data_IF_022289500891
#
_entry.id   IF_022289500891
#
_cell.length_a   1.000
_cell.length_b   1.000
_cell.length_c   1.000
_cell.angle_alpha   90.00
_cell.angle_beta   90.00
_cell.angle_gamma   90.00
#
_symmetry.space_group_name_H-M   'P 1'
#
loop_
_entity.id
_entity.type
_entity.pdbx_description
1 polymer ?
#
# COMPACT_ATOMS: atom_id res chain seq x y z
N UNK A 1 -41.76 -6.97 25.00
CA UNK A 1 -41.25 -8.39 24.53
C UNK A 1 -41.54 -8.47 23.05
N UNK A 2 -42.45 -9.33 23.28
CA UNK A 2 -42.97 -10.03 21.90
C UNK A 2 -43.31 -8.96 20.62
N UNK A 3 -43.54 -7.78 20.43
CA UNK A 3 -43.53 -7.00 19.65
C UNK A 3 -42.04 -6.39 18.45
N UNK A 4 -41.52 -6.62 20.17
CA UNK A 4 -39.80 -6.08 19.35
C UNK A 4 -39.08 -7.44 18.93
N UNK A 5 -39.22 -8.47 19.03
CA UNK A 5 -39.26 -9.55 17.90
C UNK A 5 -40.05 -9.70 17.22
N UNK A 6 -40.92 -9.28 16.61
CA UNK A 6 -41.74 -9.58 15.37
C UNK A 6 -41.41 -8.05 14.73
N UNK A 7 -41.32 -7.06 15.44
CA UNK A 7 -40.56 -6.19 14.50
C UNK A 7 -38.86 -6.74 13.54
N UNK A 8 -38.60 -7.15 14.48
CA UNK A 8 -36.42 -7.98 14.38
C UNK A 8 -36.83 -8.74 12.71
N UNK A 9 -38.32 -9.75 13.03
CA UNK A 9 -38.37 -10.63 12.09
C UNK A 9 -39.11 -10.04 10.93
N UNK A 10 -39.80 -8.63 11.08
CA UNK A 10 -40.02 -8.10 9.98
C UNK A 10 -38.57 -7.38 9.21
N UNK A 11 -38.13 -6.50 9.87
CA UNK A 11 -37.18 -5.99 9.35
C UNK A 11 -35.85 -7.46 8.68
N UNK A 12 -35.61 -8.49 9.14
CA UNK A 12 -34.94 -9.26 8.49
C UNK A 12 -35.68 -10.02 7.28
N UNK A 13 -36.78 -10.11 6.89
CA UNK A 13 -37.68 -10.46 5.64
C UNK A 13 -37.73 -9.16 4.92
N UNK A 14 -37.80 -7.88 5.45
CA UNK A 14 -37.23 -6.55 4.51
C UNK A 14 -36.00 -6.82 3.69
N UNK A 15 -35.18 -7.59 4.64
CA UNK A 15 -33.33 -7.21 4.24
C UNK A 15 -33.04 -8.50 2.96
N UNK A 16 -33.97 -9.27 3.22
CA UNK A 16 -34.14 -10.81 2.40
C UNK A 16 -34.63 -10.39 0.70
N UNK A 17 -35.83 -9.62 0.94
CA UNK A 17 -36.37 -8.92 -0.51
C UNK A 17 -35.85 -7.73 -0.95
N UNK A 18 -34.73 -7.07 -0.25
CA UNK A 18 -34.12 -6.17 -0.82
C UNK A 18 -33.13 -6.64 -1.51
N UNK A 19 -32.28 -7.53 -0.83
CA UNK A 19 -31.45 -8.21 -1.48
C UNK A 19 -31.68 -9.17 -2.41
N UNK A 20 -32.59 -9.76 -2.75
CA UNK A 20 -32.96 -10.59 -3.80
C UNK A 20 -33.52 -9.20 -5.30
N UNK A 21 -33.85 -8.28 -4.99
CA UNK A 21 -33.76 -7.01 -5.90
C UNK A 21 -32.67 -6.38 -5.94
N UNK A 22 -32.03 -6.29 -5.33
CA UNK A 22 -30.60 -5.53 -5.50
C UNK A 22 -29.65 -7.03 -6.56
N UNK A 23 -29.51 -8.24 -6.35
CA UNK A 23 -29.28 -9.33 -7.43
C UNK A 23 -29.62 -9.37 -8.86
N UNK A 24 -30.56 -8.57 -8.86
CA UNK A 24 -31.53 -8.56 -9.97
C UNK A 24 -30.70 -7.32 -10.84
N UNK A 25 -30.27 -6.57 -9.90
CA UNK A 25 -30.06 -4.99 -10.18
C UNK A 25 -28.22 -5.21 -11.06
N UNK A 26 -27.96 -6.11 -10.68
CA UNK A 26 -26.34 -6.66 -10.91
C UNK A 26 -25.30 -5.71 -9.85
N UNK A 27 -25.60 -5.09 -8.72
CA UNK A 27 -25.34 -4.64 -7.68
C UNK A 27 -24.65 -6.03 -6.79
N UNK A 28 -23.26 -6.28 -6.81
CA UNK A 28 -22.83 -6.84 -5.67
C UNK A 28 -22.76 -6.52 -4.09
N UNK A 29 -23.25 -6.73 -3.53
CA UNK A 29 -23.79 -6.31 -2.22
C UNK A 29 -23.14 -6.08 -1.30
N UNK A 30 -21.87 -5.98 -0.85
CA UNK A 30 -20.84 -6.27 -0.13
C UNK A 30 -19.67 -5.35 0.02
N UNK A 31 -18.69 -5.28 -1.31
CA UNK A 31 -17.86 -3.59 -1.51
C UNK A 31 -18.31 -2.81 -1.80
N UNK A 32 -18.95 -2.57 -2.89
CA UNK A 32 -19.41 -1.22 -3.68
C UNK A 32 -20.66 -0.17 -3.23
N UNK A 33 -21.27 -0.47 -2.00
CA UNK A 33 -22.26 0.55 -1.08
C UNK A 33 -21.45 1.19 -0.30
N UNK A 34 -20.85 0.95 -0.04
CA UNK A 34 -19.34 1.99 1.34
C UNK A 34 -19.21 3.06 0.64
N UNK A 35 -18.41 2.96 -0.88
CA UNK A 35 -17.80 4.36 -1.15
C UNK A 35 -18.95 4.63 -2.02
N UNK A 36 -19.46 4.02 -2.76
CA UNK A 36 -21.01 4.96 -3.44
C UNK A 36 -21.69 5.72 -2.54
N UNK A 37 -21.90 5.39 -1.32
CA UNK A 37 -22.65 6.12 0.12
C UNK A 37 -22.05 7.38 -0.17
N UNK A 38 -20.68 7.69 0.52
CA UNK A 38 -19.53 8.44 0.66
C UNK A 38 -19.46 9.28 -0.59
N UNK A 39 -19.81 8.93 -1.76
CA UNK A 39 -19.49 9.84 -3.14
C UNK A 39 -20.85 10.59 -3.47
N UNK A 40 -22.13 9.57 -3.09
CA UNK A 40 -23.78 10.30 -2.99
C UNK A 40 -23.82 11.39 -2.22
N UNK A 41 -22.88 11.16 -0.65
CA UNK A 41 -22.91 12.44 -0.03
C UNK A 41 -22.49 13.22 -0.08
N UNK A 42 -21.26 13.38 -1.05
CA UNK A 42 -20.12 14.28 -1.05
C UNK A 42 -20.96 15.24 -2.11
N UNK A 43 -21.93 14.60 -3.57
CA UNK A 43 -22.45 15.14 -4.26
C UNK A 43 -23.57 15.55 -4.14
N UNK A 44 -24.50 15.66 -3.18
CA UNK A 44 -26.01 15.82 -2.52
C UNK A 44 -25.89 16.71 -1.76
N UNK A 45 -24.99 16.43 -0.84
CA UNK A 45 -25.22 17.58 0.60
C UNK A 45 -24.59 18.66 0.56
N UNK A 46 -23.17 18.74 -0.79
CA UNK A 46 -21.73 19.82 -0.52
C UNK A 46 -22.52 21.29 -1.74
N UNK A 47 -22.14 22.41 -1.61
CA UNK A 47 -22.59 23.57 -2.38
C UNK A 47 -21.17 22.91 -3.44
N UNK A 48 -21.36 23.71 -4.82
CA UNK A 48 -20.88 23.27 -6.27
C UNK A 48 -19.36 23.71 -5.98
N UNK A 49 -18.66 24.50 -5.43
CA UNK A 49 -17.57 24.62 -5.50
C UNK A 49 -16.55 23.86 -4.69
N UNK A 50 -16.76 23.43 -3.87
CA UNK A 50 -16.41 22.24 -2.81
C UNK A 50 -16.26 21.20 -3.46
N UNK A 51 -17.08 20.72 -4.01
CA UNK A 51 -17.23 19.13 -5.05
C UNK A 51 -16.09 19.53 -5.82
N UNK A 52 -16.00 20.03 -6.67
CA UNK A 52 -14.71 20.54 -7.42
C UNK A 52 -13.35 20.15 -6.83
N UNK A 53 -12.93 20.93 -5.51
CA UNK A 53 -11.64 20.88 -4.39
C UNK A 53 -11.83 19.78 -4.27
N UNK A 54 -12.45 18.94 -3.85
CA UNK A 54 -12.62 17.67 -3.13
C UNK A 54 -12.47 16.68 -4.08
N UNK A 55 -12.52 16.31 -5.18
CA UNK A 55 -12.45 15.72 -6.50
C UNK A 55 -10.61 16.45 -6.73
N UNK A 56 -10.16 17.25 -6.75
CA UNK A 56 -8.86 17.57 -7.26
C UNK A 56 -8.16 17.18 -5.86
N UNK A 57 -8.57 17.41 -4.58
CA UNK A 57 -7.30 16.81 -3.58
C UNK A 57 -7.92 15.21 -3.90
N UNK A 58 -8.72 14.31 -4.24
CA UNK A 58 -8.19 13.27 -3.89
C UNK A 58 -7.56 12.50 -5.49
N UNK A 59 -7.89 13.15 -6.42
CA UNK A 59 -6.89 13.07 -7.55
C UNK A 59 -5.43 13.44 -7.19
N UNK A 60 -5.11 14.38 -7.21
CA UNK A 60 -3.51 14.28 -6.48
C UNK A 60 -3.00 13.30 -5.09
N UNK A 61 -3.97 13.14 -4.45
CA UNK A 61 -3.51 12.14 -3.55
C UNK A 61 -3.33 10.87 -3.90
N UNK A 62 -4.11 9.95 -5.03
CA UNK A 62 -3.89 9.42 -5.66
C UNK A 62 -2.64 9.22 -6.50
N UNK A 63 -2.35 10.32 -7.31
CA UNK A 63 -1.02 10.85 -8.08
C UNK A 63 0.24 10.65 -7.67
N UNK A 64 -0.09 11.15 -6.13
CA UNK A 64 1.27 10.77 -5.33
C UNK A 64 1.72 9.85 -5.13
N UNK A 65 0.72 9.02 -4.61
CA UNK A 65 1.05 7.44 -4.00
C UNK A 65 1.26 6.96 -5.11
N UNK A 66 0.60 7.26 -6.58
CA UNK A 66 1.03 6.11 -8.09
C UNK A 66 2.69 6.44 -8.09
N UNK A 67 2.81 7.92 -7.99
CA UNK A 67 4.33 8.51 -9.01
C UNK A 67 5.32 8.06 -8.02
N UNK A 68 5.43 7.71 -6.56
CA UNK A 68 6.16 7.41 -5.88
C UNK A 68 6.21 5.61 -5.83
N UNK A 69 5.12 5.33 -5.91
CA UNK A 69 5.46 3.70 -6.39
C UNK A 69 5.94 3.10 -8.16
N UNK A 70 5.44 4.19 -8.76
CA UNK A 70 6.43 4.03 -10.19
C UNK A 70 7.88 4.49 -9.86
N UNK A 71 8.44 5.16 -9.05
CA UNK A 71 9.54 5.91 -9.00
C UNK A 71 10.43 5.02 -8.86
N UNK A 72 10.07 4.44 -7.75
CA UNK A 72 10.58 2.67 -6.82
C UNK A 72 10.87 1.47 -8.20
N UNK A 73 9.59 1.35 -8.77
CA UNK A 73 9.50 -0.04 -9.68
C UNK A 73 10.78 0.33 -11.18
N UNK A 74 10.71 1.94 -11.07
CA UNK A 74 11.59 2.13 -12.08
C UNK A 74 13.37 2.26 -11.56
N UNK A 75 13.54 2.57 -10.40
CA UNK A 75 14.18 2.78 -10.35
C UNK A 75 15.29 1.59 -9.53
N UNK A 76 14.70 0.59 -9.05
CA UNK A 76 15.20 -0.94 -8.76
C UNK A 76 15.24 -2.06 -10.48
N UNK A 77 14.06 -1.71 -11.21
CA UNK A 77 14.76 -2.09 -12.37
C UNK A 77 15.75 -1.30 -13.07
N UNK A 78 15.86 0.11 -12.95
CA UNK A 78 17.19 0.27 -13.87
C UNK A 78 18.57 -0.04 -13.03
N UNK A 79 18.48 -0.41 -11.27
CA UNK A 79 19.46 -0.68 -10.63
C UNK A 79 20.11 -2.00 -11.13
N UNK A 80 18.92 -2.99 -10.97
CA UNK A 80 18.80 -4.25 -11.20
C UNK A 80 19.02 -5.12 -12.85
N UNK A 81 18.26 -4.04 -13.68
CA UNK A 81 18.61 -4.63 -15.58
C UNK A 81 18.91 -3.25 -16.23
N UNK A 82 18.94 -2.28 -15.55
CA UNK A 82 19.82 -1.32 -16.75
C UNK A 82 21.04 -1.14 -16.52
N UNK A 83 21.51 -1.23 -15.44
CA UNK A 83 23.30 -1.04 -14.54
C UNK A 83 23.85 -2.22 -15.70
N UNK A 84 23.74 -3.47 -15.53
CA UNK A 84 24.33 -4.62 -16.31
C UNK A 84 23.74 -4.93 -17.09
N UNK A 85 23.26 -4.41 -18.15
CA UNK A 85 22.77 -5.00 -19.56
C UNK A 85 23.56 -4.21 -20.27
N UNK A 86 23.21 -2.50 -20.34
CA UNK A 86 23.76 -1.93 -21.23
C UNK A 86 24.87 -0.78 -21.40
N UNK A 87 25.81 -0.97 -20.25
CA UNK A 87 27.17 -0.61 -19.90
C UNK A 87 27.84 0.73 -19.27
N UNK A 88 28.08 0.15 -18.34
CA UNK A 88 28.99 1.21 -17.52
C UNK A 88 29.63 2.62 -17.23
N UNK A 89 29.81 3.17 -18.48
CA UNK A 89 29.90 4.13 -19.07
C UNK A 89 29.14 4.98 -19.71
N UNK A 90 27.78 5.07 -19.91
CA UNK A 90 27.08 5.77 -20.80
C UNK A 90 27.35 7.24 -20.23
N UNK A 91 26.71 7.60 -21.21
CA UNK A 91 26.41 9.72 -21.53
C UNK A 91 24.95 9.93 -20.80
N UNK A 92 24.98 11.16 -19.15
CA UNK A 92 23.96 11.51 -18.37
C UNK A 92 22.73 11.29 -19.52
N UNK A 93 22.81 11.57 -20.56
CA UNK A 93 21.43 11.92 -21.81
C UNK A 93 21.19 10.57 -21.94
N UNK A 94 21.43 9.01 -21.67
CA UNK A 94 21.37 8.20 -22.28
C UNK A 94 20.33 7.37 -20.75
N UNK A 95 21.18 7.59 -19.70
CA UNK A 95 20.17 7.05 -18.49
C UNK A 95 18.98 8.15 -18.32
N UNK A 96 19.25 9.17 -18.76
CA UNK A 96 17.83 9.89 -18.88
C UNK A 96 16.56 9.17 -19.63
N UNK A 97 17.04 9.05 -20.65
CA UNK A 97 16.18 8.44 -21.99
C UNK A 97 15.69 6.96 -20.97
N UNK A 98 16.53 6.52 -21.12
CA UNK A 98 15.98 4.74 -20.61
C UNK A 98 15.03 4.81 -18.77
N UNK A 99 15.60 5.85 -18.26
CA UNK A 99 14.46 6.24 -16.94
C UNK A 99 13.44 6.04 -17.59
N UNK A 100 13.07 7.03 -18.38
CA UNK A 100 11.16 7.83 -18.83
C UNK A 100 11.13 6.39 -19.85
N UNK A 101 12.02 5.32 -20.60
CA UNK A 101 11.58 4.48 -20.95
C UNK A 101 10.86 3.01 -20.52
N UNK A 102 11.85 3.46 -19.07
CA UNK A 102 11.11 2.29 -18.19
C UNK A 102 9.84 2.65 -17.64
N UNK A 103 10.07 4.25 -17.34
CA UNK A 103 8.43 4.68 -16.34
C UNK A 103 7.66 4.14 -17.74
N UNK A 104 7.21 4.89 -18.90
CA UNK A 104 6.43 4.49 -19.85
C UNK A 104 6.36 2.87 -19.80
N UNK A 105 7.08 1.99 -19.82
CA UNK A 105 6.75 0.77 -19.79
C UNK A 105 6.25 0.20 -18.52
N UNK A 106 6.73 0.45 -17.12
CA UNK A 106 5.73 0.24 -15.91
C UNK A 106 4.55 0.80 -15.99
N UNK A 107 4.22 1.89 -16.80
CA UNK A 107 3.01 2.63 -16.48
C UNK A 107 2.08 1.87 -17.19
N UNK A 108 2.23 1.30 -18.27
CA UNK A 108 1.86 0.25 -19.29
C UNK A 108 1.40 -0.89 -19.01
N UNK A 109 2.46 -1.43 -18.09
CA UNK A 109 2.28 -3.08 -17.66
C UNK A 109 0.81 -2.44 -16.37
N UNK A 110 0.83 -1.43 -15.97
CA UNK A 110 -0.28 -0.71 -14.55
C UNK A 110 -1.11 -1.19 -15.44
N UNK A 111 -1.37 -0.54 -16.19
CA UNK A 111 -2.67 -0.49 -16.74
C UNK A 111 -3.17 -1.81 -17.27
N UNK A 112 -2.52 -2.65 -18.19
CA UNK A 112 -2.66 -4.12 -17.95
C UNK A 112 -3.27 -4.57 -16.91
N UNK A 113 -2.80 -4.48 -15.56
CA UNK A 113 -2.79 -5.20 -14.39
C UNK A 113 -4.14 -4.54 -13.83
N UNK A 114 -4.46 -3.18 -13.98
CA UNK A 114 -5.78 -2.72 -13.82
C UNK A 114 -6.91 -3.47 -14.76
N UNK A 115 -6.81 -3.83 -15.90
CA UNK A 115 -7.64 -4.23 -16.88
C UNK A 115 -8.35 -5.41 -16.52
N UNK A 116 -6.86 -6.38 -15.70
CA UNK A 116 -7.17 -7.47 -15.34
C UNK A 116 -7.85 -7.79 -14.16
N UNK A 117 -8.20 -6.22 -13.21
CA UNK A 117 -7.60 -6.41 -11.93
C UNK A 117 -9.39 -6.93 -11.26
N UNK A 118 -10.19 -6.71 -12.35
CA UNK A 118 -11.97 -7.30 -12.40
C UNK A 118 -11.93 -8.38 -11.96
N UNK A 119 -10.76 -9.46 -12.92
CA UNK A 119 -11.09 -10.68 -12.51
C UNK A 119 -10.42 -11.32 -11.06
N UNK A 120 -9.91 -10.52 -10.68
CA UNK A 120 -9.38 -10.88 -8.94
C UNK A 120 -10.67 -10.79 -8.17
N UNK A 121 -11.70 -11.68 -8.00
CA UNK A 121 -12.77 -11.57 -7.00
C UNK A 121 -12.72 -10.48 -5.90
N UNK A 122 -11.12 -10.46 -5.30
CA UNK A 122 -10.72 -10.22 -3.73
C UNK A 122 -9.33 -9.26 -3.55
N UNK A 123 -9.37 -8.07 -4.61
CA UNK A 123 -7.83 -7.17 -4.57
C UNK A 123 -7.45 -7.33 -3.02
N UNK A 124 -8.37 -6.55 -1.99
CA UNK A 124 -8.26 -6.30 -1.09
C UNK A 124 -7.76 -7.50 0.04
N UNK A 125 -8.01 -8.95 0.05
CA UNK A 125 -7.64 -9.84 -0.03
C UNK A 125 -6.18 -10.05 -0.21
N UNK A 126 -5.85 -9.99 -1.79
CA UNK A 126 -4.57 -10.39 -1.77
C UNK A 126 -3.78 -9.18 -1.62
N UNK A 127 -4.35 -7.88 -1.52
CA UNK A 127 -3.01 -6.79 -1.00
C UNK A 127 -3.33 -7.27 0.59
N UNK A 128 -3.57 -7.73 1.42
CA UNK A 128 -3.72 -7.96 2.62
C UNK A 128 -2.38 -9.03 3.07
N UNK A 129 -2.78 -10.31 1.96
CA UNK A 129 -1.41 -11.42 2.08
C UNK A 129 -0.20 -10.94 1.89
N UNK A 130 0.12 -10.11 0.97
CA UNK A 130 1.37 -9.52 0.53
C UNK A 130 1.61 -8.50 1.39
N UNK A 131 0.90 -7.55 2.07
CA UNK A 131 1.18 -6.88 3.33
C UNK A 131 1.81 -7.73 4.17
N UNK A 132 1.04 -8.71 4.67
CA UNK A 132 1.72 -9.87 5.89
C UNK A 132 2.99 -10.10 5.52
N UNK A 133 3.38 -10.53 4.54
CA UNK A 133 4.64 -11.45 4.13
C UNK A 133 6.04 -9.87 3.93
N UNK A 134 5.44 -9.24 3.43
CA UNK A 134 6.36 -7.64 3.54
C UNK A 134 6.73 -7.26 5.25
N UNK A 135 5.49 -7.19 5.83
CA UNK A 135 5.90 -6.77 6.98
C UNK A 135 7.10 -7.43 8.16
N UNK A 136 6.64 -8.93 7.77
CA UNK A 136 7.90 -9.86 8.40
C UNK A 136 9.16 -10.24 7.76
N UNK A 137 9.38 -10.11 6.62
CA UNK A 137 10.76 -9.66 5.96
C UNK A 137 11.45 -8.02 6.53
N UNK A 138 10.77 -7.20 6.58
CA UNK A 138 11.39 -5.63 7.03
C UNK A 138 11.94 -5.74 8.59
N UNK A 139 10.72 -6.56 9.16
CA UNK A 139 10.91 -6.78 11.02
C UNK A 139 12.48 -7.45 11.70
N UNK A 140 12.71 -8.59 10.19
CA UNK A 140 13.73 -9.06 10.78
C UNK A 140 14.87 -8.92 10.16
N UNK A 141 15.34 -7.79 9.28
CA UNK A 141 16.76 -7.20 9.21
C UNK A 141 16.91 -6.81 10.06
N UNK A 142 15.71 -5.48 10.67
CA UNK A 142 15.75 -4.58 11.60
C UNK A 142 16.13 -5.12 12.89
N UNK A 143 15.26 -6.33 13.07
CA UNK A 143 15.82 -7.39 14.83
C UNK A 143 16.98 -7.47 14.37
N UNK A 144 17.78 -7.91 13.38
CA UNK A 144 18.92 -8.53 13.01
C UNK A 144 19.97 -7.44 13.54
N UNK A 145 19.92 -6.53 12.75
CA UNK A 145 20.59 -5.48 13.23
C UNK A 145 20.24 -4.79 14.81
N UNK A 146 19.40 -4.57 14.95
CA UNK A 146 19.33 -4.20 16.95
C UNK A 146 19.97 -4.82 17.37
N UNK A 147 19.90 -6.91 17.68
CA UNK A 147 21.14 -7.89 18.03
C UNK A 147 22.24 -7.61 18.36
N UNK A 148 22.89 -7.15 16.63
CA UNK A 148 24.26 -7.03 16.56
C UNK A 148 25.04 -5.56 16.70
N UNK A 149 24.40 -4.75 17.16
CA UNK A 149 23.94 -3.56 18.37
C UNK A 149 24.44 -3.82 19.87
N UNK A 150 23.51 -4.87 20.29
CA UNK A 150 23.25 -5.57 21.79
C UNK A 150 24.63 -5.95 21.96
N UNK A 151 25.07 -7.07 21.01
CA UNK A 151 26.24 -7.68 21.34
C UNK A 151 27.66 -7.05 21.31
N UNK A 152 28.08 -5.87 20.60
CA UNK A 152 29.18 -5.25 20.61
C UNK A 152 29.18 -4.27 22.06
N UNK A 153 28.30 -3.51 22.00
CA UNK A 153 27.98 -3.13 23.59
C UNK A 153 28.58 -3.31 24.82
N UNK A 154 28.24 -5.20 25.07
CA UNK A 154 29.07 -6.24 25.80
C UNK A 154 30.57 -6.67 25.69
N UNK A 155 30.86 -6.20 24.29
CA UNK A 155 32.34 -5.99 24.49
C UNK A 155 33.24 -4.54 25.21
N UNK A 156 32.95 -3.48 24.96
CA UNK A 156 33.22 -2.26 25.59
C UNK A 156 33.28 -2.37 26.86
N UNK A 157 32.35 -3.04 27.42
CA UNK A 157 32.20 -2.88 28.89
C UNK A 157 32.76 -4.04 29.29
N UNK A 158 33.57 -4.79 28.67
CA UNK A 158 34.99 -5.74 29.41
C UNK A 158 36.36 -4.94 29.35
N UNK A 159 36.52 -4.40 27.95
CA UNK A 159 37.72 -3.44 27.98
C UNK A 159 38.20 -2.32 29.09
N UNK A 160 36.53 -1.55 29.56
CA UNK A 160 36.39 -1.06 30.72
C UNK A 160 36.92 -1.41 31.74
N UNK A 161 36.21 -2.17 31.79
CA UNK A 161 37.00 -3.22 33.72
C UNK A 161 38.43 -3.74 33.73
N UNK A 162 38.89 -3.42 32.96
CA UNK A 162 40.56 -4.06 32.47
C UNK A 162 41.32 -2.87 32.90
N UNK A 163 41.13 -1.38 32.36
CA UNK A 163 41.64 -0.44 32.11
C UNK A 163 41.68 0.14 33.72
N UNK A 164 40.31 -0.15 34.80
CA UNK A 164 40.41 0.48 36.06
C UNK A 164 41.31 -0.36 37.30
N UNK A 165 41.53 -2.19 36.59
CA UNK A 165 42.32 -2.72 37.61
C UNK A 165 43.98 -2.21 37.25
N UNK A 166 44.54 -1.52 36.43
CA UNK A 166 46.06 -1.15 36.43
C UNK A 166 46.22 -0.11 37.04
N UNK A 167 45.31 0.87 37.22
CA UNK A 167 45.48 1.89 38.08
C UNK A 167 44.93 2.24 39.59
N UNK A 168 44.92 1.04 39.97
CA UNK A 168 45.21 1.00 41.31
C UNK A 168 46.52 0.16 41.61
N UNK A 169 46.91 -0.19 41.26
CA UNK A 169 48.76 -0.86 41.57
C UNK A 169 49.92 0.18 41.23
N UNK A 170 49.33 1.29 41.52
CA UNK A 170 50.44 2.13 41.09
C UNK A 170 50.20 3.05 42.36
#
# INVERSE_FOLDING_TARGET
MARVRELDAQAHDLRNRTKSVLEQSGADPKSKESDYVFITFILQQMPHGLVGLLIAVILCATMSATAATLNAFVSTTAIDFYRPLIRTNASDHHYVVAAKALTAAWGLIAIAVASFANLVENLIEAGNILGSVFHGSILGHSWRKRLSSSCSLRRISVISGITLLDARLC
#
